data_IF_337639857373
#
_entry.id   IF_337639857373
#
_cell.length_a   1.000
_cell.length_b   1.000
_cell.length_c   1.000
_cell.angle_alpha   90.00
_cell.angle_beta   90.00
_cell.angle_gamma   90.00
#
_symmetry.space_group_name_H-M   'P 1'
#
loop_
_entity.id
_entity.type
_entity.pdbx_description
1 polymer ?
#
# COMPACT_ATOMS: atom_id res chain seq x y z
N UNK A 1 15.84 -46.26 -12.78
CA UNK A 1 15.54 -46.19 -11.59
C UNK A 1 15.98 -45.07 -11.41
N UNK A 2 17.17 -44.52 -11.66
CA UNK A 2 17.61 -43.46 -11.01
C UNK A 2 16.94 -42.30 -11.66
N UNK A 3 16.67 -42.44 -12.93
CA UNK A 3 15.60 -41.16 -13.87
C UNK A 3 14.20 -40.28 -13.21
N UNK A 4 13.79 -42.18 -12.62
CA UNK A 4 12.55 -41.92 -11.71
C UNK A 4 12.69 -41.00 -10.46
N UNK A 5 13.69 -41.16 -9.41
CA UNK A 5 14.04 -40.05 -8.46
C UNK A 5 14.22 -39.40 -8.65
N UNK A 6 15.03 -38.77 -9.89
CA UNK A 6 15.33 -37.57 -9.96
C UNK A 6 13.92 -36.40 -10.69
N UNK A 7 13.11 -37.36 -11.24
CA UNK A 7 12.08 -36.58 -12.16
C UNK A 7 10.81 -36.38 -10.39
N UNK A 8 11.02 -37.42 -9.76
CA UNK A 8 10.18 -37.04 -8.15
C UNK A 8 10.90 -35.94 -7.34
N UNK A 9 11.93 -35.30 -7.28
CA UNK A 9 12.34 -34.84 -6.59
C UNK A 9 12.15 -33.35 -7.31
N UNK A 10 12.21 -33.14 -8.80
CA UNK A 10 12.40 -32.14 -9.75
C UNK A 10 10.30 -31.53 -9.47
N UNK A 11 9.21 -32.40 -9.67
CA UNK A 11 8.15 -32.37 -9.06
C UNK A 11 7.98 -32.05 -7.66
N UNK A 12 8.49 -32.18 -6.59
CA UNK A 12 8.03 -31.78 -5.75
C UNK A 12 8.51 -30.37 -5.12
N UNK A 13 9.78 -29.85 -5.93
CA UNK A 13 10.63 -28.98 -5.49
C UNK A 13 9.74 -27.68 -6.35
N UNK A 14 9.25 -28.13 -7.28
CA UNK A 14 8.38 -26.99 -8.40
C UNK A 14 7.10 -27.15 -7.76
N UNK A 15 6.55 -28.10 -7.18
CA UNK A 15 4.82 -27.53 -6.03
C UNK A 15 5.28 -26.69 -5.10
N UNK A 16 6.32 -27.14 -4.33
CA UNK A 16 6.76 -25.95 -3.06
C UNK A 16 6.91 -24.13 -3.63
N UNK A 17 7.70 -24.28 -4.92
CA UNK A 17 8.21 -22.64 -5.05
C UNK A 17 6.90 -21.84 -5.23
N UNK A 18 6.02 -22.25 -6.46
CA UNK A 18 4.96 -21.65 -6.99
C UNK A 18 4.49 -20.95 -6.00
N UNK A 19 3.49 -21.23 -4.62
CA UNK A 19 2.69 -20.89 -3.75
C UNK A 19 3.66 -19.32 -2.91
N UNK A 20 4.97 -19.92 -2.57
CA UNK A 20 5.65 -19.15 -2.10
C UNK A 20 6.18 -17.78 -3.34
N UNK A 21 6.02 -17.77 -4.84
CA UNK A 21 6.72 -16.89 -5.34
C UNK A 21 5.14 -15.83 -5.79
N UNK A 22 4.26 -15.98 -5.23
CA UNK A 22 3.18 -15.09 -5.53
C UNK A 22 2.85 -14.45 -4.22
N UNK A 23 3.33 -15.30 -2.94
CA UNK A 23 3.07 -14.02 -1.56
C UNK A 23 3.93 -13.00 -1.88
N UNK A 24 5.82 -13.68 -2.06
CA UNK A 24 6.88 -12.65 -2.13
C UNK A 24 6.36 -11.58 -3.52
N UNK A 25 5.83 -11.72 -4.41
CA UNK A 25 5.37 -10.73 -5.05
C UNK A 25 4.28 -9.59 -4.76
N UNK A 26 3.41 -9.90 -4.16
CA UNK A 26 2.78 -8.96 -3.45
C UNK A 26 3.08 -8.08 -2.56
N UNK A 27 4.12 -8.73 -1.67
CA UNK A 27 4.86 -8.08 -0.38
C UNK A 27 5.67 -6.98 -1.31
N UNK A 28 6.36 -7.60 -2.01
CA UNK A 28 7.14 -6.60 -3.22
C UNK A 28 6.85 -5.51 -3.86
N UNK A 29 4.71 -5.76 -4.58
CA UNK A 29 4.43 -4.82 -4.99
C UNK A 29 3.74 -3.92 -4.24
N UNK A 30 3.22 -4.44 -2.94
CA UNK A 30 3.06 -3.01 -1.40
C UNK A 30 4.01 -2.22 -0.88
N UNK A 31 5.24 -2.64 -0.75
CA UNK A 31 6.82 -2.14 -0.88
C UNK A 31 6.55 -1.16 -1.84
N UNK A 32 6.94 -1.03 -3.25
CA UNK A 32 6.71 -0.56 -4.43
C UNK A 32 5.70 0.36 -4.20
N UNK A 33 4.11 0.30 -3.45
CA UNK A 33 2.83 1.04 -3.38
C UNK A 33 3.44 1.88 -2.46
N UNK A 34 4.16 1.46 -1.42
CA UNK A 34 4.27 2.31 0.05
C UNK A 34 5.45 3.52 -0.16
N UNK A 35 5.80 2.93 -1.41
CA UNK A 35 7.37 4.36 -1.36
C UNK A 35 6.25 5.30 -2.23
N UNK A 36 5.65 5.01 -3.05
CA UNK A 36 4.67 5.59 -3.85
C UNK A 36 3.94 6.53 -3.70
N UNK A 37 3.37 6.39 -2.25
CA UNK A 37 2.27 6.97 -1.02
C UNK A 37 3.06 8.18 -0.37
N UNK A 38 4.88 7.65 -0.49
CA UNK A 38 5.44 8.72 0.77
C UNK A 38 4.98 10.28 0.49
N UNK A 39 5.05 10.31 -0.74
CA UNK A 39 5.25 11.75 -0.82
C UNK A 39 3.96 12.39 -0.88
N UNK A 40 2.73 11.29 -0.89
CA UNK A 40 1.73 12.46 -0.40
C UNK A 40 1.41 12.13 1.11
N UNK A 41 1.66 11.45 1.38
CA UNK A 41 1.73 11.49 3.28
C UNK A 41 2.10 12.25 3.81
N UNK A 42 3.13 12.93 3.35
CA UNK A 42 4.37 14.21 4.05
C UNK A 42 4.16 15.28 3.44
N UNK A 43 2.80 15.73 2.15
CA UNK A 43 2.53 16.56 2.03
C UNK A 43 1.32 17.12 2.70
N UNK A 44 0.43 15.82 2.76
CA UNK A 44 -0.55 16.13 4.08
C UNK A 44 -0.53 16.30 5.06
N UNK A 45 0.39 15.68 5.76
CA UNK A 45 0.73 16.07 7.39
C UNK A 45 1.64 17.49 7.13
N UNK A 46 2.11 17.83 5.97
CA UNK A 46 2.31 19.09 6.35
C UNK A 46 1.36 20.34 6.36
N UNK A 47 0.66 19.95 5.12
CA UNK A 47 -0.81 20.73 4.77
C UNK A 47 -1.73 21.20 6.30
N UNK A 48 -1.56 19.60 7.01
CA UNK A 48 -2.39 19.20 8.29
C UNK A 48 -1.69 20.41 9.09
N UNK A 49 -0.10 20.55 9.48
CA UNK A 49 0.89 21.27 10.40
C UNK A 49 0.29 22.49 10.19
N UNK A 50 0.75 22.98 9.18
CA UNK A 50 0.64 24.54 8.69
C UNK A 50 -1.04 25.20 8.80
N UNK A 51 -2.24 24.56 8.47
CA UNK A 51 -3.39 25.07 8.84
C UNK A 51 -4.00 24.70 10.28
N UNK A 52 -3.21 23.41 11.20
CA UNK A 52 -4.03 23.30 11.74
C UNK A 52 -5.19 22.61 11.95
N UNK A 53 -5.65 21.96 10.63
CA UNK A 53 -6.35 20.94 10.50
C UNK A 53 -6.22 20.13 9.11
N UNK A 54 -7.17 19.10 8.51
CA UNK A 54 -7.32 18.47 7.09
C UNK A 54 -7.88 18.67 6.45
N UNK A 55 -8.61 19.58 6.37
CA UNK A 55 -9.65 19.81 5.82
C UNK A 55 -9.61 20.96 4.76
N UNK A 56 -9.45 20.49 3.52
CA UNK A 56 -9.12 21.28 2.06
C UNK A 56 -7.87 20.81 1.83
N UNK A 57 -7.35 19.96 2.63
CA UNK A 57 -6.05 19.13 2.06
C UNK A 57 -6.19 18.22 1.08
N UNK A 58 -6.32 18.89 -0.23
CA UNK A 58 -6.42 17.68 -1.25
C UNK A 58 -5.57 18.09 -2.46
N UNK A 59 -5.33 16.81 -3.47
CA UNK A 59 -4.38 17.33 -4.52
C UNK A 59 -4.26 18.22 -5.26
N UNK A 60 -3.12 18.62 -5.50
CA UNK A 60 -2.99 19.58 -6.13
C UNK A 60 -2.95 21.24 -5.04
N UNK A 61 -3.28 20.91 -3.98
CA UNK A 61 -3.08 22.18 -3.11
C UNK A 61 -2.16 21.69 -1.09
N UNK A 62 -1.67 23.08 -1.73
CA UNK A 62 -0.35 22.71 -0.46
C UNK A 62 0.82 21.78 -0.59
N UNK A 63 1.09 22.05 -2.37
CA UNK A 63 2.04 21.24 -2.17
C UNK A 63 2.24 19.53 -2.24
N UNK A 64 0.87 19.13 -2.35
CA UNK A 64 0.21 18.02 -2.37
C UNK A 64 0.15 17.36 -3.63
N UNK A 65 0.88 16.75 -3.91
CA UNK A 65 1.03 15.90 -5.05
C UNK A 65 -0.57 15.99 -6.02
N UNK A 66 -0.46 16.26 -7.28
CA UNK A 66 -1.70 15.57 -8.25
C UNK A 66 -1.88 14.25 -8.30
N UNK A 67 -3.11 13.49 -8.32
CA UNK A 67 -3.41 12.30 -8.66
C UNK A 67 -2.56 11.66 -9.74
N UNK A 68 -2.44 10.54 -9.64
CA UNK A 68 -1.20 9.98 -10.82
C UNK A 68 -1.25 8.24 -10.73
N UNK A 69 -1.25 7.55 -11.79
CA UNK A 69 -0.85 6.74 -11.75
C UNK A 69 0.73 6.42 -11.49
N UNK A 70 0.92 5.10 -10.99
CA UNK A 70 1.83 4.02 -10.58
C UNK A 70 2.02 2.65 -11.62
N UNK A 71 3.36 2.12 -11.12
CA UNK A 71 3.48 0.66 -11.85
C UNK A 71 2.13 0.11 -10.76
N UNK A 72 2.06 -0.20 -9.59
CA UNK A 72 0.93 -0.66 -9.07
C UNK A 72 -0.05 -0.22 -8.29
N UNK A 73 -0.30 0.91 -9.13
CA UNK A 73 -1.16 2.38 -8.60
C UNK A 73 -1.98 2.69 -9.81
N UNK A 74 -3.44 2.06 -9.36
CA UNK A 74 -4.38 2.62 -10.81
C UNK A 74 -4.87 4.01 -10.43
N UNK A 75 -4.77 4.43 -9.12
CA UNK A 75 -5.67 5.89 -8.94
C UNK A 75 -5.03 6.38 -7.21
N UNK A 76 -4.60 7.37 -7.22
CA UNK A 76 -4.41 8.31 -6.04
C UNK A 76 -5.21 9.33 -5.85
N UNK A 77 -5.71 9.91 -4.44
CA UNK A 77 -7.12 10.44 -4.16
C UNK A 77 -6.68 10.51 -2.80
N UNK A 78 -6.70 12.00 -2.49
CA UNK A 78 -6.47 12.86 -1.65
C UNK A 78 -7.32 13.86 -1.07
N UNK A 79 -8.38 13.56 0.17
CA UNK A 79 -9.46 14.44 -0.06
C UNK A 79 -9.47 14.42 1.66
N UNK A 80 -9.73 16.35 1.96
CA UNK A 80 -9.35 16.54 3.31
C UNK A 80 -8.63 15.49 4.33
N UNK A 81 -7.32 15.44 3.80
CA UNK A 81 -6.16 14.93 4.02
C UNK A 81 -6.00 13.54 4.26
N UNK A 82 -7.36 12.61 4.09
CA UNK A 82 -7.87 11.28 3.87
C UNK A 82 -7.14 10.51 2.34
N UNK A 83 -6.43 9.56 2.08
CA UNK A 83 -5.68 9.11 1.52
C UNK A 83 -6.59 7.88 1.27
N UNK A 84 -6.68 8.05 -0.47
CA UNK A 84 -7.30 6.13 -0.57
C UNK A 84 -6.31 6.15 -2.22
N UNK A 85 -6.44 4.99 -1.82
CA UNK A 85 -5.21 4.25 -3.03
C UNK A 85 -5.73 2.89 -3.56
N UNK A 86 -5.80 2.74 -5.11
CA UNK A 86 -6.36 1.68 -5.64
C UNK A 86 -5.21 0.95 -6.46
N UNK A 87 -4.93 0.03 -5.66
CA UNK A 87 -4.20 -0.99 -6.47
C UNK A 87 -4.41 -1.56 -7.92
N UNK A 88 -3.43 -1.78 -8.79
CA UNK A 88 -3.63 -2.87 -9.93
C UNK A 88 -2.59 -3.63 -9.95
N UNK A 89 -2.33 -4.52 -10.75
CA UNK A 89 -2.13 -5.92 -10.89
C UNK A 89 -0.22 -6.03 -10.36
N UNK A 90 0.09 -6.88 -9.60
CA UNK A 90 -1.13 -7.50 -8.96
C UNK A 90 -1.86 -7.63 -7.90
N UNK A 91 -1.62 -6.64 -7.10
CA UNK A 91 -2.69 -5.77 -6.64
C UNK A 91 -4.03 -5.80 -6.26
N UNK A 92 -4.52 -5.76 -7.31
CA UNK A 92 -5.92 -6.09 -8.11
C UNK A 92 -7.08 -6.11 -7.06
N UNK A 93 -8.26 -5.31 -6.75
CA UNK A 93 -8.82 -5.26 -5.94
C UNK A 93 -8.44 -4.67 -4.53
N UNK A 94 -6.87 -4.28 -4.55
CA UNK A 94 -6.53 -3.66 -3.28
C UNK A 94 -7.06 -2.46 -3.50
N UNK A 95 -8.06 -1.67 -1.84
CA UNK A 95 -7.95 -0.57 -1.93
C UNK A 95 -7.07 -0.20 -0.84
N UNK A 96 -6.64 0.74 -0.56
CA UNK A 96 -6.07 1.30 0.53
C UNK A 96 -6.52 2.45 1.11
N UNK A 97 -6.98 2.34 2.13
CA UNK A 97 -7.17 4.17 3.05
C UNK A 97 -6.52 4.41 4.65
N UNK A 98 -5.87 5.44 4.62
CA UNK A 98 -5.30 6.38 4.70
C UNK A 98 -5.74 7.37 5.63
N UNK A 99 -6.21 7.37 6.76
CA UNK A 99 -6.96 8.79 7.42
C UNK A 99 -5.98 8.99 8.56
N UNK A 100 -5.64 10.64 8.74
CA UNK A 100 -4.72 10.82 9.47
C UNK A 100 -5.38 11.69 10.72
N UNK A 101 -4.93 11.82 12.05
CA UNK A 101 -5.38 12.10 12.81
C UNK A 101 -3.99 13.52 13.48
N UNK A 102 -4.41 14.97 13.50
CA UNK A 102 -3.56 15.46 14.54
C UNK A 102 -3.76 15.74 15.69
N UNK A 103 -2.98 15.29 16.70
CA UNK A 103 -2.91 15.32 18.01
C UNK A 103 -2.12 16.94 18.23
N UNK A 104 -3.64 17.57 19.40
CA UNK A 104 -2.97 19.08 19.89
C UNK A 104 -2.02 18.81 20.89
N UNK A 105 -1.96 18.00 21.96
CA UNK A 105 -0.91 17.83 22.41
C UNK A 105 0.36 17.69 22.30
N UNK A 106 1.00 16.81 21.20
CA UNK A 106 1.98 16.63 21.13
C UNK A 106 2.68 17.05 19.65
N UNK A 107 1.69 17.39 19.30
CA UNK A 107 1.82 18.49 17.54
C UNK A 107 2.05 16.82 16.34
N UNK A 108 1.61 15.58 16.89
CA UNK A 108 2.11 14.54 15.73
C UNK A 108 0.76 14.16 15.24
N UNK A 109 1.50 13.37 13.68
CA UNK A 109 0.14 13.34 13.19
C UNK A 109 0.30 11.69 13.24
N UNK A 110 -0.87 10.99 14.12
CA UNK A 110 -1.05 9.16 13.50
C UNK A 110 -1.91 9.22 12.77
N UNK A 111 -1.10 7.71 11.63
CA UNK A 111 -2.53 7.50 10.41
C UNK A 111 -2.99 5.70 10.84
N UNK A 112 -4.33 5.99 10.61
CA UNK A 112 -4.89 5.05 10.78
C UNK A 112 -5.55 4.01 9.34
N UNK A 113 -4.82 2.94 8.79
CA UNK A 113 -4.75 2.66 7.68
C UNK A 113 -5.58 1.29 7.60
N UNK A 114 -6.50 1.17 6.55
CA UNK A 114 -7.45 0.30 6.07
C UNK A 114 -7.50 -0.62 4.78
N UNK A 115 -7.45 -1.73 4.79
CA UNK A 115 -6.90 -2.32 3.73
C UNK A 115 -8.46 -3.30 3.25
N UNK A 116 -8.82 -2.80 1.64
CA UNK A 116 -9.84 -3.95 1.55
C UNK A 116 -9.26 -4.72 0.10
N UNK A 117 -9.90 -5.69 0.75
CA UNK A 117 -9.56 -6.46 -0.66
C UNK A 117 -10.36 -7.93 -0.75
N UNK A 118 -10.65 -8.84 -1.89
CA UNK A 118 -11.24 -9.53 -1.91
C UNK A 118 -10.42 -10.73 -1.81
N UNK A 119 -8.61 -10.82 -1.76
CA UNK A 119 -8.12 -11.40 -1.81
C UNK A 119 -7.70 -11.92 0.03
N UNK A 120 -7.39 -12.44 0.76
CA UNK A 120 -7.19 -12.45 2.58
C UNK A 120 -5.99 -12.82 2.73
N UNK A 121 -5.66 -12.74 1.62
CA UNK A 121 -4.07 -13.23 1.86
C UNK A 121 -3.00 -11.97 1.66
N UNK A 122 -3.44 -11.03 0.04
CA UNK A 122 -3.33 -9.08 0.18
C UNK A 122 -3.82 -8.94 1.10
N UNK A 123 -4.68 -9.10 1.93
CA UNK A 123 -5.23 -7.75 2.72
C UNK A 123 -4.60 -8.19 4.04
N UNK A 124 -4.26 -9.34 4.41
CA UNK A 124 -2.81 -9.28 5.66
C UNK A 124 -1.83 -8.79 5.30
N UNK A 125 -1.28 -9.04 3.97
CA UNK A 125 0.41 -8.40 3.75
C UNK A 125 0.04 -7.32 3.34
N UNK A 126 -1.11 -6.21 3.31
CA UNK A 126 -1.14 -4.91 3.11
C UNK A 126 -1.11 -4.77 4.59
N UNK A 127 -2.00 -5.21 5.74
CA UNK A 127 -2.11 -4.61 7.42
C UNK A 127 -0.52 -5.11 7.35
N UNK A 128 0.23 -6.08 6.85
CA UNK A 128 1.66 -6.03 7.74
C UNK A 128 2.71 -5.18 7.04
N UNK A 129 2.36 -4.46 5.97
CA UNK A 129 3.55 -3.57 5.23
C UNK A 129 2.56 -2.15 5.92
N UNK A 130 2.09 -1.96 5.51
CA UNK A 130 1.24 -0.69 6.04
C UNK A 130 1.38 -0.28 7.12
N UNK A 131 2.28 -0.22 8.19
CA UNK A 131 2.18 0.11 9.44
C UNK A 131 2.75 1.98 10.18
N UNK A 132 2.23 2.17 10.30
CA UNK A 132 2.51 3.76 10.83
C UNK A 132 2.12 4.11 12.22
#
# INVERSE_FOLDING_TARGET
MEIMVAIAIIAVLSAISIPSYKSYMQKASLTDMLQFIVPYKMHTELCGFENGYFTGCHNGISSIPTSKTGKYVSNIDVKDGIIKVVGTKPLKDLTITLEPTLSTTDNRVSWKVSCESTDSGLKKHCADTFRF
#
